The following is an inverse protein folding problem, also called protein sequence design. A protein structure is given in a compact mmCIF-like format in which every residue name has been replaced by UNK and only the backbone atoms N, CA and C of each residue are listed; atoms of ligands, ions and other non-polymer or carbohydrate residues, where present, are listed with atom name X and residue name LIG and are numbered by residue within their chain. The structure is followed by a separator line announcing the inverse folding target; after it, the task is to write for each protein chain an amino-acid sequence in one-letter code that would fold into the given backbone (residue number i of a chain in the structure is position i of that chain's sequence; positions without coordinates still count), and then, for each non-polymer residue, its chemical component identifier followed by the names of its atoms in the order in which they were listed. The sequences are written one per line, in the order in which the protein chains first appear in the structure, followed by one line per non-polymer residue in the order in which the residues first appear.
data_IF_453732609551
#
_entry.id   IF_453732609551
#
_cell.length_a   1.000
_cell.length_b   1.000
_cell.length_c   1.000
_cell.angle_alpha   90.00
_cell.angle_beta   90.00
_cell.angle_gamma   90.00
#
_symmetry.space_group_name_H-M   'P 1'
#
loop_
_entity.id
_entity.type
_entity.pdbx_description
1 polymer ?
#
# COMPACT_ATOMS: atom_id res chain seq x y z
N UNK A 1 10.60 -22.85 -0.15
CA UNK A 1 10.18 -21.95 0.70
C UNK A 1 9.70 -22.61 2.13
N UNK A 2 9.66 -21.85 3.18
CA UNK A 2 9.12 -22.18 4.28
C UNK A 2 7.78 -21.84 4.28
N UNK A 3 6.60 -22.30 5.48
CA UNK A 3 5.49 -22.57 5.63
C UNK A 3 4.94 -20.92 6.04
N UNK A 4 6.02 -20.18 7.24
CA UNK A 4 6.11 -18.68 7.32
C UNK A 4 5.91 -17.96 5.96
N UNK A 5 7.30 -18.50 5.01
CA UNK A 5 7.25 -17.79 3.91
C UNK A 5 5.94 -17.41 2.45
N UNK A 6 5.06 -18.56 2.84
CA UNK A 6 4.07 -18.61 2.19
C UNK A 6 2.78 -18.16 2.51
N UNK A 7 3.17 -18.08 3.74
CA UNK A 7 1.89 -17.36 4.33
C UNK A 7 1.82 -16.00 4.38
N UNK A 8 2.90 -15.57 4.60
CA UNK A 8 3.50 -14.09 4.39
C UNK A 8 3.05 -13.32 2.84
N UNK A 9 3.55 -14.46 2.29
CA UNK A 9 3.53 -13.89 0.78
C UNK A 9 1.74 -14.16 0.50
N UNK A 10 1.35 -15.02 0.63
CA UNK A 10 -0.09 -14.79 0.73
C UNK A 10 -1.26 -14.13 1.03
N UNK A 11 -0.75 -12.79 2.50
CA UNK A 11 -1.30 -12.12 2.93
C UNK A 11 -0.75 -10.73 2.31
N UNK A 12 0.25 -11.08 1.72
CA UNK A 12 0.92 -9.47 0.21
C UNK A 12 -0.16 -9.30 -0.80
N UNK A 13 -0.10 -10.77 -1.38
CA UNK A 13 -0.79 -10.45 -2.34
C UNK A 13 -2.02 -10.39 -2.26
N UNK A 14 -2.79 -10.87 -1.09
CA UNK A 14 -3.62 -10.54 -0.48
C UNK A 14 -4.34 -8.71 -0.70
N UNK A 15 -3.08 -8.18 0.16
CA UNK A 15 -3.43 -6.86 0.26
C UNK A 15 -2.94 -6.14 -0.84
N UNK A 16 -2.56 -6.16 -1.95
CA UNK A 16 -2.34 -5.93 -2.65
C UNK A 16 -3.57 -6.21 -4.06
N UNK A 17 -3.82 -7.06 -3.66
CA UNK A 17 -4.98 -7.34 -4.53
C UNK A 17 -6.57 -6.55 -4.50
N UNK A 18 -6.68 -6.74 -2.44
CA UNK A 18 -7.97 -5.92 -2.18
C UNK A 18 -7.07 -4.54 -0.84
N UNK A 19 -6.62 -4.26 -1.58
CA UNK A 19 -5.80 -3.07 -0.32
C UNK A 19 -7.29 -1.87 0.11
N UNK A 20 -8.43 -1.85 -1.02
CA UNK A 20 -9.03 -0.83 -0.90
C UNK A 20 -10.28 -1.46 0.26
N UNK A 21 -10.28 -2.33 0.78
CA UNK A 21 -10.99 -3.67 1.54
C UNK A 21 -10.82 -2.99 2.94
N UNK A 22 -11.50 -3.23 3.94
CA UNK A 22 -10.86 -3.73 5.43
C UNK A 22 -10.60 -5.11 5.42
N UNK A 23 -9.20 -4.98 5.42
CA UNK A 23 -8.24 -6.07 5.85
C UNK A 23 -7.64 -5.99 6.99
N UNK A 24 -7.88 -6.88 8.01
CA UNK A 24 -7.11 -7.24 9.06
C UNK A 24 -6.35 -8.51 9.22
N UNK A 25 -5.74 -8.68 10.57
CA UNK A 25 -5.51 -9.97 10.67
C UNK A 25 -6.17 -10.97 10.99
N UNK A 26 -7.23 -10.68 11.64
CA UNK A 26 -8.59 -11.69 12.19
C UNK A 26 -9.13 -12.08 10.54
N UNK A 27 -9.28 -11.18 9.78
CA UNK A 27 -9.98 -11.55 8.26
C UNK A 27 -8.52 -12.76 7.64
N UNK A 28 -7.62 -12.14 7.71
CA UNK A 28 -6.71 -13.03 7.25
C UNK A 28 -6.29 -14.72 7.91
N UNK A 29 -6.64 -14.67 8.80
CA UNK A 29 -6.68 -15.90 10.08
C UNK A 29 -7.73 -16.21 9.77
N UNK A 30 -8.83 -16.22 9.40
CA UNK A 30 -10.12 -17.24 8.89
C UNK A 30 -9.66 -17.32 7.65
N UNK A 31 -9.47 -16.88 6.94
CA UNK A 31 -8.66 -17.05 5.73
C UNK A 31 -7.70 -18.44 5.18
N UNK A 32 -6.49 -18.66 6.07
CA UNK A 32 -5.39 -19.15 6.24
C UNK A 32 -5.78 -20.24 7.08
N UNK A 33 -6.82 -20.01 7.79
CA UNK A 33 -6.82 -20.84 9.20
C UNK A 33 -5.57 -21.16 9.90
N UNK A 34 -5.17 -20.01 10.20
CA UNK A 34 -4.27 -19.76 10.83
C UNK A 34 -4.59 -18.98 11.98
N UNK A 35 -4.11 -19.05 13.40
CA UNK A 35 -4.33 -17.95 14.70
C UNK A 35 -3.80 -16.25 13.70
N UNK A 36 -4.16 -15.19 14.30
CA UNK A 36 -3.68 -14.18 13.99
C UNK A 36 -2.36 -13.72 14.73
N UNK A 37 -2.48 -14.21 16.13
CA UNK A 37 -1.18 -13.41 16.80
C UNK A 37 0.43 -14.35 15.69
N UNK A 38 0.24 -15.63 15.31
CA UNK A 38 0.95 -16.40 14.32
C UNK A 38 1.49 -15.66 13.31
N UNK A 39 -0.02 -14.99 12.23
CA UNK A 39 0.36 -14.01 11.31
C UNK A 39 0.87 -13.32 11.32
N UNK A 40 0.68 -12.38 12.77
CA UNK A 40 1.60 -10.71 12.72
C UNK A 40 2.48 -11.10 12.81
N UNK A 41 3.26 -11.96 13.96
CA UNK A 41 4.28 -11.90 14.01
C UNK A 41 5.63 -12.97 12.77
N UNK A 42 4.89 -13.51 12.13
CA UNK A 42 5.44 -13.98 10.73
C UNK A 42 5.83 -12.89 9.55
N UNK A 43 4.57 -12.39 9.30
CA UNK A 43 4.68 -10.85 9.04
C UNK A 43 6.01 -10.13 9.29
N UNK A 44 5.43 -9.59 10.76
CA UNK A 44 6.98 -8.56 10.68
C UNK A 44 7.92 -8.81 10.63
N UNK A 45 7.78 -10.45 11.25
CA UNK A 45 9.40 -11.17 11.36
C UNK A 45 10.46 -10.88 9.45
N UNK A 46 9.30 -11.51 8.55
CA UNK A 46 9.90 -11.56 7.73
C UNK A 46 9.55 -10.45 6.49
N UNK A 47 8.79 -9.43 6.56
CA UNK A 47 8.34 -7.96 6.31
C UNK A 47 9.31 -6.61 7.06
N UNK A 48 9.52 -6.91 8.14
CA UNK A 48 10.03 -6.08 9.00
C UNK A 48 9.44 -4.33 9.35
N UNK A 49 8.35 -4.80 8.83
CA UNK A 49 6.96 -3.86 9.68
C UNK A 49 5.91 -4.60 9.95
N UNK A 50 5.07 -4.12 11.04
CA UNK A 50 3.58 -5.02 10.95
C UNK A 50 2.91 -5.03 9.86
N UNK A 51 2.20 -5.74 9.60
CA UNK A 51 0.94 -5.74 8.35
C UNK A 51 0.32 -4.73 8.38
N UNK A 52 -0.97 -3.98 9.56
CA UNK A 52 -1.33 -2.52 9.58
C UNK A 52 -0.22 -1.95 8.98
N UNK A 53 0.77 -1.17 9.06
CA UNK A 53 1.42 -0.29 8.60
C UNK A 53 1.93 -0.45 7.20
N UNK A 54 2.41 -1.94 6.55
CA UNK A 54 2.64 -2.53 5.17
C UNK A 54 1.33 -2.07 4.08
N UNK A 55 0.20 -2.22 5.08
CA UNK A 55 -1.41 -1.85 3.71
C UNK A 55 -1.33 -0.62 4.24
N UNK A 56 -1.24 0.23 5.29
CA UNK A 56 -1.08 1.98 4.88
C UNK A 56 -0.32 2.36 4.00
N UNK A 57 1.24 1.65 3.80
CA UNK A 57 2.00 2.36 2.48
C UNK A 57 1.18 1.92 1.24
N UNK A 58 0.83 0.75 1.04
CA UNK A 58 0.10 -0.16 -0.65
C UNK A 58 -0.83 1.61 -0.60
N UNK A 59 -1.76 1.13 0.09
CA UNK A 59 -3.08 2.48 0.34
C UNK A 59 -2.19 3.60 -0.43
N UNK A 60 -1.13 4.19 0.57
CA UNK A 60 -0.61 5.70 -0.33
C UNK A 60 0.02 5.28 -1.33
N UNK A 61 0.50 4.41 -1.37
CA UNK A 61 1.27 4.55 -2.90
C UNK A 61 0.39 4.17 -3.70
N UNK A 62 -0.42 3.64 -3.92
CA UNK A 62 -1.83 3.99 -4.81
C UNK A 62 -2.24 4.83 -5.20
N UNK A 63 -2.57 5.62 -3.50
CA UNK A 63 -3.51 6.86 -3.98
C UNK A 63 -2.13 7.73 -4.51
N UNK A 64 -0.77 8.17 -4.10
CA UNK A 64 0.23 8.74 -4.89
C UNK A 64 0.10 8.71 -6.63
N UNK A 65 -0.15 7.31 -7.05
CA UNK A 65 -0.33 7.36 -8.37
C UNK A 65 -1.68 8.16 -8.95
N UNK A 66 -2.85 8.03 -8.05
CA UNK A 66 -4.05 8.16 -8.62
C UNK A 66 -4.22 10.18 -8.47
N UNK A 67 -3.31 10.48 -7.39
CA UNK A 67 -3.21 11.73 -7.57
C UNK A 67 -2.45 12.18 -8.38
N UNK A 68 -1.03 11.63 -9.13
CA UNK A 68 -0.41 12.33 -9.93
C UNK A 68 -1.40 12.52 -11.64
N UNK A 69 -1.86 11.15 -11.25
CA UNK A 69 -3.29 10.74 -12.74
C UNK A 69 -3.64 11.95 -12.49
N UNK A 70 -4.44 12.91 -12.03
CA UNK A 70 -5.07 14.25 -11.62
C UNK A 70 -6.96 13.55 -11.03
N UNK A 71 -6.67 12.51 -10.09
CA UNK A 71 -8.22 12.18 -9.90
C UNK A 71 -8.37 12.90 -8.55
N UNK A 72 -9.25 13.10 -8.54
CA UNK A 72 -9.94 14.33 -7.73
C UNK A 72 -9.61 13.41 -6.27
N UNK A 73 -9.17 14.38 -5.07
CA UNK A 73 -8.53 13.61 -3.77
C UNK A 73 -9.42 13.18 -2.70
N UNK A 74 -10.78 13.75 -2.85
CA UNK A 74 -11.84 12.91 -2.37
C UNK A 74 -12.27 11.63 -2.52
N UNK A 75 -12.40 11.27 -4.34
CA UNK A 75 -12.07 9.88 -4.59
C UNK A 75 -11.11 9.38 -4.17
N UNK A 76 -9.97 10.00 -4.51
CA UNK A 76 -8.46 9.09 -4.43
C UNK A 76 -8.46 8.39 -2.87
N UNK A 77 -9.14 9.30 -1.67
CA UNK A 77 -9.25 8.70 -0.10
C UNK A 77 -9.94 7.20 -0.21
N UNK A 78 -11.15 7.79 -1.11
CA UNK A 78 -12.22 6.54 -1.14
C UNK A 78 -11.62 5.28 -2.05
N UNK A 79 -10.62 5.49 -2.88
CA UNK A 79 -10.91 4.35 -3.99
C UNK A 79 -9.68 3.70 -3.40
N UNK A 80 -8.55 3.84 -2.20
CA UNK A 80 -7.64 3.29 -1.53
C UNK A 80 -8.35 3.12 -0.33
N UNK A 81 -9.26 3.25 -0.05
CA UNK A 81 -9.76 2.66 1.13
C UNK A 81 -10.12 3.33 2.42
N UNK A 82 -9.82 4.48 2.62
CA UNK A 82 -9.97 6.03 3.27
C UNK A 82 -11.27 5.88 3.86
N UNK A 83 -12.17 5.79 5.22
CA UNK A 83 -13.04 6.37 5.36
C UNK A 83 -13.09 7.63 5.53
N UNK A 84 -11.82 8.20 6.74
CA UNK A 84 -11.97 9.39 6.79
C UNK A 84 -10.85 10.51 6.06
N UNK A 85 -11.37 11.10 5.12
CA UNK A 85 -10.44 12.37 4.78
C UNK A 85 -9.22 13.16 5.26
N UNK A 86 -9.95 13.61 6.50
CA UNK A 86 -8.75 13.61 7.77
C UNK A 86 -7.78 12.66 7.64
N UNK A 87 -8.00 11.40 8.42
CA UNK A 87 -7.54 10.38 8.54
C UNK A 87 -5.81 10.25 7.22
N UNK A 88 -6.49 10.41 6.00
CA UNK A 88 -5.91 10.10 4.87
C UNK A 88 -5.05 11.26 4.33
N UNK A 89 -5.58 12.48 4.88
CA UNK A 89 -4.48 13.10 4.69
C UNK A 89 -3.32 13.67 5.63
N UNK A 90 -3.60 13.10 6.82
CA UNK A 90 -2.76 12.91 7.84
C UNK A 90 -1.47 12.10 7.34
N UNK A 91 -2.17 11.19 7.08
CA UNK A 91 -1.00 9.75 6.67
C UNK A 91 -0.31 9.92 5.70
N UNK A 92 -1.37 10.25 4.35
CA UNK A 92 -0.46 10.80 3.00
C UNK A 92 0.64 12.05 3.58
N UNK A 93 0.56 12.52 4.55
CA UNK A 93 1.28 13.89 4.74
C UNK A 93 2.67 13.31 5.30
N UNK A 94 2.28 12.30 6.29
CA UNK A 94 3.28 11.10 7.34
C UNK A 94 4.21 10.28 5.97
N UNK A 95 3.83 10.00 5.04
CA UNK A 95 4.36 9.09 4.36
C UNK A 95 5.58 9.80 3.45
N UNK A 96 4.74 11.28 2.61
CA UNK A 96 5.23 11.67 1.59
C UNK A 96 5.75 13.49 2.05
N UNK A 97 5.90 13.72 2.75
CA UNK A 97 5.76 15.08 3.17
C UNK A 97 5.44 16.28 2.32
N UNK A 98 3.89 15.79 1.91
CA UNK A 98 3.47 17.26 1.71
C UNK A 98 2.12 16.86 1.51
N UNK A 99 0.79 17.71 1.23
CA UNK A 99 -0.35 17.06 1.14
C UNK A 99 -0.44 16.57 -0.05
N UNK A 100 -1.56 15.72 -0.50
CA UNK A 100 -2.06 14.82 -2.04
C UNK A 100 -2.49 16.51 -2.87
N UNK A 101 -2.82 17.60 -2.53
CA UNK A 101 -3.41 18.79 -3.16
C UNK A 101 -1.83 19.15 -3.83
N UNK A 102 -0.51 19.81 -2.74
CA UNK A 102 0.12 19.89 -3.27
C UNK A 102 0.87 18.96 -4.11
N UNK A 103 1.27 17.70 -4.07
CA UNK A 103 1.72 16.76 -4.85
C UNK A 103 1.04 16.97 -5.79
N UNK A 104 -0.58 16.89 -6.41
CA UNK A 104 -0.58 16.89 -7.25
C UNK A 104 -0.43 17.60 -8.41
N UNK A 105 -0.26 19.08 -7.96
CA UNK A 105 0.49 20.34 -8.38
C UNK A 105 1.45 19.99 -8.96
N UNK A 106 2.80 19.84 -7.53
CA UNK A 106 3.83 20.00 -8.49
C UNK A 106 3.88 18.57 -9.50
N UNK A 107 3.15 17.71 -9.49
CA UNK A 107 3.29 16.78 -10.71
C UNK A 107 2.83 16.71 -11.99
N UNK A 108 1.61 18.46 -12.20
CA UNK A 108 0.81 18.95 -12.75
C UNK A 108 2.16 19.68 -13.55
N UNK A 109 2.65 20.43 -12.56
CA UNK A 109 4.05 21.92 -12.97
C UNK A 109 5.26 20.50 -13.84
N UNK A 110 5.41 19.72 -13.47
CA UNK A 110 6.43 18.73 -13.47
C UNK A 110 6.21 17.85 -15.00
N UNK A 111 4.73 17.33 -15.03
CA UNK A 111 4.16 16.53 -15.87
C UNK A 111 4.18 17.22 -17.96
N UNK A 112 5.28 18.44 -17.73
CA UNK A 112 5.02 18.23 -19.39
C UNK A 112 6.15 17.09 -19.84
N UNK A 113 6.39 16.15 -19.09
CA UNK A 113 6.88 15.00 -19.30
C UNK A 113 6.16 13.88 -19.30
N UNK A 114 5.07 13.49 -20.37
CA UNK A 114 4.13 12.47 -20.06
C UNK A 114 4.25 11.07 -20.20
N UNK A 115 5.75 11.21 -20.40
CA UNK A 115 5.98 9.72 -19.74
C UNK A 115 6.75 9.25 -17.95
N UNK A 116 6.26 10.62 -17.50
CA UNK A 116 6.04 10.54 -15.91
C UNK A 116 5.02 9.34 -15.41
N UNK A 117 3.67 9.94 -15.92
CA UNK A 117 2.09 9.83 -15.69
C UNK A 117 2.24 8.18 -15.45
N UNK A 118 2.59 7.21 -16.90
CA UNK A 118 2.55 6.00 -17.06
C UNK A 118 3.92 5.05 -15.99
N UNK A 119 4.92 5.87 -16.13
CA UNK A 119 5.98 5.33 -14.90
C UNK A 119 5.72 5.60 -13.64
N UNK A 120 4.88 6.49 -13.01
CA UNK A 120 4.41 6.04 -11.57
C UNK A 120 3.32 5.36 -11.26
N UNK A 121 2.34 4.50 -11.87
CA UNK A 121 1.28 3.90 -11.91
C UNK A 121 2.50 1.96 -11.88
N UNK A 122 2.97 1.98 -12.61
CA UNK A 122 3.76 0.63 -12.78
C UNK A 122 4.95 0.96 -11.14
N UNK A 123 5.42 2.16 -11.08
CA UNK A 123 5.94 2.27 -10.14
C UNK A 123 5.39 1.41 -8.79
N UNK A 124 3.81 2.30 -8.76
CA UNK A 124 3.25 1.55 -7.33
C UNK A 124 2.93 0.14 -7.08
N UNK A 125 2.88 -0.86 -8.39
CA UNK A 125 2.99 -2.18 -8.37
C UNK A 125 3.69 -2.61 -7.99
N UNK A 126 5.41 -2.58 -8.88
CA UNK A 126 6.55 -2.31 -8.49
C UNK A 126 7.40 -2.77 -6.97
N UNK A 127 7.25 -1.76 -6.11
CA UNK A 127 7.38 -1.53 -5.28
C UNK A 127 7.14 -2.36 -3.96
N UNK A 128 5.66 -3.15 -4.20
CA UNK A 128 5.35 -4.17 -3.69
C UNK A 128 5.70 -5.55 -3.33
N UNK A 129 6.04 -5.54 -5.15
CA UNK A 129 7.34 -6.99 -5.54
C UNK A 129 8.35 -7.10 -5.23
N UNK A 130 9.34 -5.70 -5.50
CA UNK A 130 10.66 -5.63 -4.86
C UNK A 130 10.55 -6.28 -3.05
N UNK A 131 9.54 -5.43 -2.23
CA UNK A 131 9.72 -5.67 -0.78
C UNK A 131 9.25 -6.87 -0.56
N UNK A 132 8.41 -7.61 -1.25
CA UNK A 132 8.64 -8.79 -1.14
C UNK A 132 9.74 -9.97 -1.59
N UNK A 133 9.98 -9.88 -2.30
CA UNK A 133 11.53 -10.68 -2.84
C UNK A 133 12.93 -10.27 -2.38
N UNK A 134 12.47 -9.05 -1.42
CA UNK A 134 13.93 -8.64 -0.40
C UNK A 134 13.63 -9.53 1.33
N UNK A 135 11.86 -9.69 1.53
CA UNK A 135 11.58 -9.90 2.79
C UNK A 135 12.04 -11.99 2.19
N UNK A 136 11.32 -12.21 1.42
CA UNK A 136 11.90 -13.52 1.39
C UNK A 136 13.13 -14.16 1.02
N UNK A 137 13.92 -13.45 0.10
CA UNK A 137 14.86 -13.69 0.10
C UNK A 137 16.09 -13.38 1.24
N UNK A 138 15.61 -12.95 2.65
CA UNK A 138 16.13 -12.75 3.68
C UNK A 138 16.20 -14.48 4.42
#
# INVERSE_FOLDING_TARGET
MSAAQVHVRHMMDRIEQSYSEPITLHSLAAELHRQGAYLGAMFRREVGVPMRQWLTRVRLDHAAALVREGVKIEAVSMLVGYRSKKNFYRQYKRRFGTTPFAHGIAARDGANAMDQVAGACRHAGSIAERSVDRAVSA
#
